data_IF_785565409325
#
_entry.id   IF_785565409325
#
_cell.length_a   1.000
_cell.length_b   1.000
_cell.length_c   1.000
_cell.angle_alpha   90.00
_cell.angle_beta   90.00
_cell.angle_gamma   90.00
#
_symmetry.space_group_name_H-M   'P 1'
#
loop_
_entity.id
_entity.type
_entity.pdbx_description
1 polymer ?
#
# COMPACT_ATOMS: atom_id res chain seq x y z
N UNK A 1 -21.73 83.29 -72.65
CA UNK A 1 -20.27 83.11 -71.57
C UNK A 1 -20.92 81.57 -70.54
N UNK A 2 -20.74 80.77 -70.91
CA UNK A 2 -20.86 79.20 -70.65
C UNK A 2 -21.04 78.47 -68.92
N UNK A 3 -21.84 77.94 -68.55
CA UNK A 3 -22.03 77.55 -67.38
C UNK A 3 -21.19 77.01 -66.92
N UNK A 4 -20.81 76.62 -65.90
CA UNK A 4 -19.90 75.67 -64.57
C UNK A 4 -20.57 74.37 -63.83
N UNK A 5 -19.92 73.55 -64.10
CA UNK A 5 -20.17 72.17 -63.56
C UNK A 5 -18.70 72.20 -62.81
N UNK A 6 -19.26 72.14 -61.33
CA UNK A 6 -17.74 71.48 -60.34
C UNK A 6 -17.94 70.27 -60.64
N UNK A 7 -16.82 69.44 -60.12
CA UNK A 7 -17.10 68.16 -60.06
C UNK A 7 -15.66 67.87 -59.07
N UNK A 8 -16.94 67.24 -57.64
CA UNK A 8 -16.92 66.90 -56.80
C UNK A 8 -16.53 65.45 -56.30
N UNK A 9 -14.71 65.61 -56.50
CA UNK A 9 -14.36 64.62 -56.15
C UNK A 9 -14.54 64.40 -54.39
N UNK A 10 -15.25 63.34 -53.91
CA UNK A 10 -15.05 62.64 -52.58
C UNK A 10 -13.31 61.90 -51.74
N UNK A 11 -13.11 62.69 -51.10
CA UNK A 11 -11.82 61.98 -50.40
C UNK A 11 -12.10 60.49 -49.85
N UNK A 12 -11.02 59.77 -50.00
CA UNK A 12 -11.22 58.72 -49.11
C UNK A 12 -11.16 57.95 -47.92
N UNK A 13 -12.62 57.81 -47.29
CA UNK A 13 -12.73 57.34 -46.30
C UNK A 13 -11.58 56.49 -45.52
N UNK A 14 -10.34 56.55 -44.62
CA UNK A 14 -9.88 55.47 -44.42
C UNK A 14 -10.44 54.66 -43.01
N UNK A 15 -11.35 53.56 -43.10
CA UNK A 15 -11.65 53.11 -41.35
C UNK A 15 -10.55 52.83 -41.00
N UNK A 16 -9.90 53.57 -40.05
CA UNK A 16 -8.84 52.56 -39.33
C UNK A 16 -9.76 51.48 -37.91
N UNK A 17 -9.37 50.31 -38.73
CA UNK A 17 -9.54 49.12 -37.95
C UNK A 17 -8.93 49.36 -36.41
N UNK A 18 -10.21 49.66 -35.38
CA UNK A 18 -9.16 49.70 -34.21
C UNK A 18 -8.94 48.29 -33.53
N UNK A 19 -7.68 47.68 -33.70
CA UNK A 19 -7.33 46.74 -32.83
C UNK A 19 -7.13 46.71 -31.56
N UNK A 20 -8.84 46.53 -30.81
CA UNK A 20 -8.86 46.63 -29.39
C UNK A 20 -7.81 45.36 -28.93
N UNK A 21 -6.74 45.44 -28.24
CA UNK A 21 -5.83 44.43 -27.76
C UNK A 21 -7.11 44.06 -26.65
N UNK A 22 -6.93 43.12 -26.26
CA UNK A 22 -8.39 42.07 -25.54
C UNK A 22 -7.27 42.40 -24.08
N UNK A 23 -7.69 43.79 -23.21
CA UNK A 23 -7.06 43.75 -21.95
C UNK A 23 -8.42 42.79 -20.72
N UNK A 24 -7.46 41.28 -20.52
CA UNK A 24 -8.49 40.77 -19.32
C UNK A 24 -8.81 41.49 -18.40
N UNK A 25 -9.80 41.83 -18.19
CA UNK A 25 -10.22 42.51 -17.03
C UNK A 25 -9.35 42.06 -15.65
N UNK A 26 -8.86 42.61 -14.89
CA UNK A 26 -8.08 42.33 -13.93
C UNK A 26 -9.06 41.58 -12.77
N UNK A 27 -10.40 41.12 -13.10
CA UNK A 27 -11.09 40.53 -12.05
C UNK A 27 -10.98 39.14 -12.47
N UNK A 28 -11.00 39.10 -13.63
CA UNK A 28 -10.66 37.67 -14.59
C UNK A 28 -9.22 36.58 -13.90
N UNK A 29 -8.08 37.85 -13.94
CA UNK A 29 -6.95 37.17 -13.45
C UNK A 29 -7.24 37.01 -11.71
N UNK A 30 -8.02 37.55 -11.13
CA UNK A 30 -8.47 37.50 -9.69
C UNK A 30 -9.03 36.28 -9.64
N UNK A 31 -9.98 36.00 -10.35
CA UNK A 31 -10.91 34.85 -10.20
C UNK A 31 -9.70 33.30 -10.31
N UNK A 32 -9.19 33.56 -12.06
CA UNK A 32 -8.24 32.47 -12.15
C UNK A 32 -6.97 31.61 -11.11
N UNK A 33 -6.79 32.97 -10.79
CA UNK A 33 -5.49 32.84 -9.93
C UNK A 33 -6.00 32.46 -7.69
N UNK A 34 -7.43 32.75 -7.87
CA UNK A 34 -7.89 32.19 -6.82
C UNK A 34 -8.73 30.41 -6.61
N UNK A 35 -9.17 30.65 -7.74
CA UNK A 35 -8.99 29.08 -8.71
C UNK A 35 -7.95 27.77 -8.41
N UNK A 36 -6.64 28.49 -8.84
CA UNK A 36 -5.56 27.55 -8.66
C UNK A 36 -4.87 27.32 -7.28
N UNK A 37 -5.25 28.66 -6.45
CA UNK A 37 -4.84 28.69 -5.05
C UNK A 37 -5.65 27.40 -4.59
N UNK A 38 -6.94 27.54 -4.81
CA UNK A 38 -8.25 26.44 -4.06
C UNK A 38 -7.91 25.11 -4.94
N UNK A 39 -7.40 24.82 -5.62
CA UNK A 39 -6.84 23.63 -6.26
C UNK A 39 -5.58 23.13 -5.70
N UNK A 40 -4.65 23.75 -5.25
CA UNK A 40 -3.77 23.44 -4.89
C UNK A 40 -3.48 23.44 -3.70
N UNK A 41 -4.50 24.13 -2.55
CA UNK A 41 -4.84 23.57 -1.54
C UNK A 41 -5.55 22.63 -1.26
N UNK A 42 -5.99 22.20 -2.01
CA UNK A 42 -7.08 20.75 -1.63
C UNK A 42 -6.36 19.66 -2.28
N UNK A 43 -5.56 19.84 -3.08
CA UNK A 43 -4.58 18.82 -3.54
C UNK A 43 -3.73 18.35 -2.74
N UNK A 44 -2.99 19.71 -1.84
CA UNK A 44 -1.30 19.33 -0.79
C UNK A 44 -2.56 18.41 0.59
N UNK A 45 -3.78 19.43 0.88
CA UNK A 45 -4.53 18.54 1.80
C UNK A 45 -4.77 16.88 1.83
N UNK A 46 -5.28 16.62 0.74
CA UNK A 46 -5.37 15.49 0.36
C UNK A 46 -4.29 14.43 0.50
N UNK A 47 -3.06 15.00 0.24
CA UNK A 47 -1.86 14.10 -0.08
C UNK A 47 -1.44 14.30 1.66
N UNK A 48 -1.72 15.08 2.22
CA UNK A 48 -1.28 15.48 4.19
C UNK A 48 -2.07 14.28 4.65
N UNK A 49 -3.72 14.00 3.92
CA UNK A 49 -4.34 13.32 4.84
C UNK A 49 -4.65 11.82 4.63
N UNK A 50 -3.29 11.38 3.47
CA UNK A 50 -3.01 10.02 3.47
C UNK A 50 -2.10 9.30 3.61
N UNK A 51 -1.16 10.53 4.34
CA UNK A 51 0.26 10.33 5.26
C UNK A 51 -0.37 10.35 7.07
N UNK A 52 -1.18 11.01 6.90
CA UNK A 52 -1.94 10.86 8.44
C UNK A 52 -2.51 9.92 8.55
N UNK A 53 -3.12 8.97 7.51
CA UNK A 53 -4.65 7.93 8.16
C UNK A 53 -4.16 6.66 7.19
N UNK A 54 -2.95 6.75 6.62
CA UNK A 54 -2.97 5.61 5.75
C UNK A 54 -2.29 4.14 6.90
N UNK A 55 -2.22 2.95 6.57
CA UNK A 55 -1.63 1.82 6.76
C UNK A 55 -0.78 1.69 6.35
N UNK A 56 0.53 1.64 6.71
CA UNK A 56 2.02 1.52 6.36
C UNK A 56 1.68 0.04 5.86
N UNK A 57 2.57 -0.75 5.00
CA UNK A 57 2.77 -1.63 4.45
C UNK A 57 3.18 -2.62 5.21
N UNK A 58 4.24 -1.93 6.08
CA UNK A 58 4.90 -3.13 7.11
C UNK A 58 4.39 -3.37 8.41
N UNK A 59 2.81 -2.38 8.48
CA UNK A 59 2.37 -2.76 9.94
C UNK A 59 1.28 -3.59 9.44
N UNK A 60 0.84 -3.88 8.14
CA UNK A 60 -0.18 -4.49 7.81
C UNK A 60 -0.37 -6.05 7.32
N UNK A 61 -0.83 -7.02 8.49
CA UNK A 61 -1.07 -8.36 8.05
C UNK A 61 -2.76 -8.72 7.88
N UNK A 62 -3.03 -9.42 6.41
CA UNK A 62 -3.59 -10.10 6.01
C UNK A 62 -3.57 -11.64 6.46
N UNK A 63 -4.69 -11.85 7.11
CA UNK A 63 -4.79 -13.13 7.68
C UNK A 63 -5.69 -13.97 7.37
N UNK A 64 -5.66 -15.38 6.19
CA UNK A 64 -6.74 -15.67 5.31
C UNK A 64 -6.97 -17.27 6.71
N UNK A 65 -8.31 -17.59 6.99
CA UNK A 65 -8.94 -19.05 7.65
C UNK A 65 -9.82 -19.46 7.14
N UNK A 66 -9.82 -20.56 7.74
CA UNK A 66 -11.37 -21.41 8.23
C UNK A 66 -12.18 -20.60 9.17
N UNK A 67 -13.61 -21.42 9.15
CA UNK A 67 -14.30 -21.33 9.99
C UNK A 67 -14.31 -22.02 10.88
N UNK A 68 -13.83 -21.58 12.77
CA UNK A 68 -14.07 -22.60 13.76
C UNK A 68 -12.27 -22.43 13.78
N UNK A 69 -11.13 -22.04 13.56
CA UNK A 69 -9.73 -21.89 13.87
C UNK A 69 -9.66 -20.77 14.60
N UNK A 70 -10.03 -21.42 16.35
CA UNK A 70 -9.97 -20.42 17.18
C UNK A 70 -8.52 -19.80 17.21
N UNK A 71 -6.91 -20.47 16.86
CA UNK A 71 -6.08 -20.28 17.01
C UNK A 71 -5.12 -18.66 16.33
N UNK A 72 -6.09 -18.99 15.35
CA UNK A 72 -5.57 -17.57 13.93
C UNK A 72 -5.85 -16.29 14.59
N UNK A 73 -7.31 -16.22 15.78
CA UNK A 73 -7.47 -15.03 16.07
C UNK A 73 -6.83 -14.63 17.20
N UNK A 74 -6.10 -16.09 18.57
CA UNK A 74 -5.48 -15.56 19.27
C UNK A 74 -3.69 -14.96 18.83
N UNK A 75 -3.55 -15.23 17.74
CA UNK A 75 -1.98 -14.84 17.09
C UNK A 75 -2.72 -13.77 16.05
N UNK A 76 -3.82 -13.33 15.70
CA UNK A 76 -4.03 -11.67 15.39
C UNK A 76 -4.01 -10.97 16.15
N UNK A 77 -4.54 -11.21 17.68
CA UNK A 77 -4.77 -10.44 18.67
C UNK A 77 -3.48 -10.03 18.91
N UNK A 78 -2.49 -11.04 19.51
CA UNK A 78 -0.89 -10.73 19.71
C UNK A 78 -0.50 -9.83 18.65
N UNK A 79 -0.52 -10.21 17.48
CA UNK A 79 0.28 -8.87 16.28
C UNK A 79 -0.61 -7.66 16.16
N UNK A 80 -2.23 -8.08 16.59
CA UNK A 80 -2.48 -6.16 17.09
C UNK A 80 -1.59 -5.59 18.61
N UNK A 81 -1.57 -6.21 19.37
CA UNK A 81 -1.33 -6.10 20.71
C UNK A 81 0.13 -5.57 20.60
N UNK A 82 1.33 -5.97 19.48
CA UNK A 82 2.50 -5.33 18.88
C UNK A 82 2.40 -4.51 17.79
N UNK A 83 1.30 -3.56 17.60
CA UNK A 83 0.92 -2.54 16.78
C UNK A 83 0.89 -2.76 15.28
N UNK A 84 0.80 -4.11 14.81
CA UNK A 84 0.40 -4.15 13.70
C UNK A 84 -1.23 -4.49 13.31
N UNK A 85 -1.74 -3.36 12.10
CA UNK A 85 -3.42 -3.72 11.96
C UNK A 85 -3.33 -5.35 10.94
N UNK A 86 -3.98 -5.85 11.84
CA UNK A 86 -4.51 -7.25 11.03
C UNK A 86 -5.82 -7.03 10.35
N UNK A 87 -5.97 -7.65 9.29
CA UNK A 87 -7.33 -7.54 8.43
C UNK A 87 -7.40 -9.17 8.24
N UNK A 88 -8.26 -9.66 8.88
CA UNK A 88 -8.94 -10.86 9.42
C UNK A 88 -9.65 -11.50 7.88
N UNK A 89 -9.93 -12.41 6.96
CA UNK A 89 -10.67 -12.85 6.01
C UNK A 89 -10.93 -14.26 6.31
N UNK A 90 -12.51 -14.35 6.83
CA UNK A 90 -12.83 -15.97 6.62
C UNK A 90 -12.97 -16.55 5.61
N UNK A 91 -12.84 -17.33 4.93
CA UNK A 91 -12.91 -18.32 3.62
C UNK A 91 -13.50 -19.62 3.93
N UNK A 92 -14.11 -20.48 2.93
CA UNK A 92 -14.56 -21.47 2.77
C UNK A 92 -13.47 -22.49 2.77
N UNK A 93 -12.15 -22.27 1.80
CA UNK A 93 -11.38 -23.46 1.57
C UNK A 93 -10.22 -22.19 1.42
N UNK A 94 -8.57 -22.76 1.95
CA UNK A 94 -7.29 -22.06 1.71
C UNK A 94 -6.89 -22.35 0.64
N UNK A 95 -6.99 -23.34 -0.15
CA UNK A 95 -6.53 -24.29 -1.08
C UNK A 95 -6.28 -22.99 -2.09
N UNK A 96 -7.13 -21.94 -2.77
CA UNK A 96 -7.45 -20.73 -3.68
C UNK A 96 -6.24 -20.07 -3.01
N UNK A 97 -6.01 -19.10 -1.76
CA UNK A 97 -5.30 -17.98 -1.38
C UNK A 97 -4.16 -19.05 -1.17
N UNK A 98 -3.91 -20.01 -0.45
CA UNK A 98 -2.57 -20.43 -1.19
C UNK A 98 -1.25 -20.48 -2.47
N UNK A 99 -2.61 -21.13 -3.03
CA UNK A 99 -2.08 -20.55 -4.75
C UNK A 99 -1.62 -19.06 -5.27
N UNK A 100 -2.77 -18.70 -4.44
CA UNK A 100 -2.20 -16.85 -5.11
C UNK A 100 -1.01 -16.05 -4.33
N UNK A 101 -0.66 -16.81 -2.84
CA UNK A 101 0.05 -16.37 -2.23
C UNK A 101 1.57 -17.22 -2.74
N UNK A 102 1.64 -18.55 -3.63
CA UNK A 102 2.78 -18.77 -3.96
C UNK A 102 3.32 -19.83 -2.73
N UNK A 103 2.21 -20.33 -1.99
CA UNK A 103 2.53 -20.99 -0.93
C UNK A 103 2.87 -22.72 -1.28
N UNK A 104 4.05 -23.37 -1.10
CA UNK A 104 4.22 -24.62 -0.93
C UNK A 104 3.21 -25.27 -0.52
N UNK A 105 3.59 -26.62 -1.17
CA UNK A 105 2.21 -27.31 -0.94
C UNK A 105 2.22 -28.23 0.16
N UNK A 106 3.23 -28.62 0.59
CA UNK A 106 3.84 -29.41 1.98
C UNK A 106 2.96 -28.28 3.26
N UNK A 107 3.02 -27.39 3.15
CA UNK A 107 2.06 -26.01 4.12
C UNK A 107 0.40 -25.95 4.31
N UNK A 108 0.39 -26.65 5.09
CA UNK A 108 -1.28 -27.03 5.03
C UNK A 108 -2.02 -26.81 6.41
N UNK A 109 -1.77 -25.51 7.31
CA UNK A 109 -2.13 -25.09 8.28
C UNK A 109 -3.52 -25.02 8.72
N UNK A 110 -3.88 -24.36 9.49
CA UNK A 110 -5.30 -23.70 9.39
C UNK A 110 -5.81 -22.20 9.14
N UNK A 111 -4.86 -21.57 8.78
CA UNK A 111 -4.57 -20.43 8.43
C UNK A 111 -3.25 -20.82 8.10
N UNK A 112 -3.07 -19.35 6.68
CA UNK A 112 -2.36 -18.31 6.15
C UNK A 112 -2.21 -17.11 6.26
N UNK A 113 -1.35 -16.32 6.19
CA UNK A 113 -1.45 -14.87 6.04
C UNK A 113 -0.54 -14.81 4.60
N UNK A 114 -0.64 -12.90 4.75
CA UNK A 114 0.26 -12.06 3.43
C UNK A 114 1.13 -10.78 4.79
N UNK A 115 1.86 -11.04 4.37
CA UNK A 115 2.59 -9.99 4.79
C UNK A 115 3.64 -9.42 4.20
N UNK A 116 4.11 -8.03 3.88
CA UNK A 116 4.55 -7.90 2.66
C UNK A 116 4.13 -8.18 1.13
N UNK A 117 5.20 -9.01 0.81
CA UNK A 117 5.49 -9.58 -0.87
C UNK A 117 5.55 -11.49 0.14
N UNK A 118 5.22 -11.79 1.21
CA UNK A 118 5.59 -12.95 2.04
C UNK A 118 4.39 -14.09 2.60
N UNK A 119 4.40 -14.85 2.03
CA UNK A 119 3.46 -15.67 2.75
C UNK A 119 4.02 -16.01 3.80
N UNK A 120 2.74 -16.05 4.88
CA UNK A 120 2.78 -16.45 6.27
C UNK A 120 2.29 -17.35 6.66
N UNK A 121 2.97 -18.47 7.38
CA UNK A 121 2.09 -19.93 7.47
C UNK A 121 2.37 -20.16 9.10
N UNK A 122 1.26 -20.53 9.08
CA UNK A 122 1.32 -20.81 11.16
C UNK A 122 1.52 -19.47 11.87
N UNK A 123 1.63 -19.50 12.99
CA UNK A 123 2.10 -18.37 14.04
C UNK A 123 3.19 -17.67 14.54
N UNK A 124 3.84 -17.51 12.88
CA UNK A 124 4.94 -17.13 13.01
C UNK A 124 5.17 -15.66 13.98
N UNK A 125 6.32 -15.31 14.66
CA UNK A 125 6.62 -14.44 16.32
C UNK A 125 6.12 -13.38 15.20
N UNK A 126 6.07 -12.42 16.26
CA UNK A 126 5.95 -10.60 15.48
C UNK A 126 7.77 -9.97 15.67
N UNK A 127 8.15 -11.01 16.33
CA UNK A 127 9.79 -10.71 16.34
C UNK A 127 10.35 -11.43 14.66
N UNK A 128 10.02 -12.74 14.55
CA UNK A 128 10.16 -12.82 13.15
C UNK A 128 9.75 -12.02 12.11
N UNK A 129 8.42 -11.73 12.16
CA UNK A 129 7.59 -10.32 11.12
C UNK A 129 8.28 -9.30 10.96
N UNK A 130 8.64 -8.78 12.01
CA UNK A 130 9.87 -7.40 12.43
C UNK A 130 11.32 -7.61 11.35
N UNK A 131 11.63 -8.63 11.51
CA UNK A 131 12.87 -9.10 11.01
C UNK A 131 12.70 -9.25 9.61
N UNK A 132 11.70 -9.75 9.24
CA UNK A 132 11.13 -10.25 7.78
C UNK A 132 11.21 -8.71 6.94
N UNK A 133 10.56 -7.95 8.28
CA UNK A 133 10.64 -6.35 7.01
C UNK A 133 11.74 -5.61 7.18
N UNK A 134 12.76 -6.14 8.33
CA UNK A 134 14.20 -5.72 8.57
C UNK A 134 15.23 -5.51 7.25
N UNK A 135 15.06 -7.45 6.98
CA UNK A 135 16.60 -7.75 6.41
C UNK A 135 16.11 -8.55 4.93
N UNK A 136 14.57 -8.39 4.62
CA UNK A 136 14.01 -8.24 3.07
C UNK A 136 15.05 -9.50 2.64
N UNK A 137 14.45 -11.00 3.34
CA UNK A 137 15.66 -12.34 2.50
C UNK A 137 14.92 -12.41 1.18
N UNK A 138 15.65 -13.39 0.45
CA UNK A 138 15.14 -13.63 -0.82
C UNK A 138 14.57 -14.77 -0.14
N UNK A 139 13.39 -14.51 -0.22
CA UNK A 139 12.42 -16.06 0.25
C UNK A 139 11.14 -15.75 -0.34
N UNK A 140 10.21 -16.72 -0.55
CA UNK A 140 9.10 -16.56 -1.30
C UNK A 140 8.18 -16.58 0.28
N UNK A 141 8.16 -17.18 1.52
CA UNK A 141 7.52 -16.58 2.69
C UNK A 141 8.12 -17.54 4.14
N UNK A 142 7.40 -17.35 5.10
CA UNK A 142 8.03 -18.14 6.24
C UNK A 142 6.59 -18.83 7.15
N UNK A 143 7.31 -19.94 7.89
CA UNK A 143 6.59 -21.26 8.43
C UNK A 143 7.38 -20.96 9.81
N UNK A 144 6.11 -20.74 10.51
CA UNK A 144 6.32 -21.78 12.00
C UNK A 144 6.44 -23.08 12.07
N UNK A 145 7.15 -24.32 11.98
CA UNK A 145 6.77 -25.41 11.64
C UNK A 145 5.73 -26.21 11.85
N UNK A 146 4.96 -26.48 10.65
CA UNK A 146 3.67 -26.90 10.62
C UNK A 146 3.67 -28.84 11.16
N UNK A 147 4.68 -29.14 11.85
CA UNK A 147 4.69 -30.94 12.08
C UNK A 147 3.41 -30.80 13.20
N UNK A 148 2.34 -31.71 13.04
CA UNK A 148 1.19 -32.11 13.15
C UNK A 148 0.66 -31.99 14.79
N UNK A 149 2.26 -32.51 15.67
CA UNK A 149 1.82 -32.24 17.64
C UNK A 149 2.06 -30.97 17.74
N UNK A 150 2.64 -30.04 16.82
CA UNK A 150 3.07 -28.84 18.27
C UNK A 150 1.69 -27.41 17.73
N UNK A 151 0.21 -28.06 17.82
CA UNK A 151 -0.94 -27.20 17.07
C UNK A 151 -1.31 -26.16 18.64
N UNK A 152 -0.34 -26.29 19.66
CA UNK A 152 -1.00 -25.69 21.08
C UNK A 152 -0.33 -24.21 21.42
N UNK A 153 -0.96 -23.55 21.39
CA UNK A 153 -0.50 -22.07 22.29
C UNK A 153 0.09 -20.88 21.57
N UNK A 154 -0.75 -19.70 21.74
CA UNK A 154 0.22 -18.29 21.84
C UNK A 154 1.93 -18.54 22.15
N UNK A 155 2.87 -18.77 21.21
CA UNK A 155 4.47 -19.22 21.25
C UNK A 155 4.38 -17.61 21.57
N UNK A 156 5.12 -17.06 23.03
CA UNK A 156 5.22 -16.05 23.54
C UNK A 156 6.84 -15.81 22.80
N UNK A 157 6.84 -14.30 22.28
CA UNK A 157 8.31 -14.43 21.84
C UNK A 157 9.35 -14.64 22.60
N UNK A 158 8.87 -14.87 23.92
CA UNK A 158 10.55 -15.31 24.29
C UNK A 158 10.82 -16.52 25.28
N UNK A 159 9.41 -17.94 24.41
CA UNK A 159 9.59 -19.22 24.70
C UNK A 159 10.76 -19.55 24.02
N UNK A 160 11.78 -20.28 24.81
CA UNK A 160 12.81 -20.44 24.07
C UNK A 160 12.76 -22.36 23.78
N UNK A 161 11.46 -22.91 23.75
CA UNK A 161 11.55 -24.41 23.42
C UNK A 161 10.27 -23.95 22.38
N UNK A 162 9.64 -23.15 21.78
CA UNK A 162 8.96 -22.43 20.37
C UNK A 162 10.11 -23.39 19.21
N UNK A 163 9.36 -23.77 18.75
CA UNK A 163 9.84 -23.96 16.95
C UNK A 163 10.20 -22.82 16.32
N UNK A 164 11.55 -23.09 16.20
CA UNK A 164 12.02 -21.57 15.33
C UNK A 164 11.28 -21.34 13.45
N UNK A 165 11.06 -20.48 13.32
CA UNK A 165 10.63 -20.10 12.13
C UNK A 165 11.67 -20.58 11.09
N UNK A 166 10.96 -20.96 9.80
CA UNK A 166 11.85 -21.22 8.76
C UNK A 166 11.40 -20.28 7.33
N UNK A 167 12.24 -20.09 6.87
CA UNK A 167 12.23 -19.30 5.49
C UNK A 167 11.70 -20.35 4.10
N UNK A 168 10.94 -20.18 3.11
CA UNK A 168 10.96 -20.91 1.82
C UNK A 168 10.88 -20.33 0.90
N UNK A 169 11.26 -21.07 -0.09
CA UNK A 169 11.48 -20.45 -1.80
C UNK A 169 10.16 -20.86 -2.24
N UNK A 170 10.10 -20.40 -3.99
CA UNK A 170 9.05 -20.37 -4.57
C UNK A 170 9.44 -22.34 -4.76
N UNK A 171 10.16 -22.83 -4.48
CA UNK A 171 10.00 -24.15 -5.01
C UNK A 171 9.71 -25.11 -3.92
N UNK A 172 9.63 -24.89 -2.47
CA UNK A 172 9.32 -24.73 -1.18
C UNK A 172 11.05 -25.46 -0.45
N UNK A 173 11.97 -25.24 -1.31
CA UNK A 173 13.54 -25.90 -0.57
C UNK A 173 12.93 -24.47 1.00
N UNK A 174 13.43 -24.98 1.77
CA UNK A 174 13.55 -23.88 3.22
C UNK A 174 14.98 -23.71 3.55
N UNK A 175 14.84 -22.42 4.54
CA UNK A 175 16.44 -22.23 5.09
C UNK A 175 15.87 -21.82 6.48
N UNK A 176 16.73 -22.41 7.57
CA UNK A 176 16.84 -21.72 8.82
C UNK A 176 16.97 -20.48 9.36
N UNK A 177 15.24 -19.85 9.62
CA UNK A 177 15.42 -18.66 10.28
C UNK A 177 16.18 -17.97 11.24
N UNK A 178 17.16 -18.50 11.21
CA UNK A 178 17.53 -18.18 12.66
C UNK A 178 18.94 -16.38 12.96
N UNK A 179 18.75 -16.00 13.69
CA UNK A 179 19.39 -15.11 14.11
C UNK A 179 20.68 -15.23 13.59
N UNK A 180 21.31 -14.09 12.81
CA UNK A 180 22.61 -14.04 12.73
C UNK A 180 23.36 -14.02 13.66
N UNK A 181 24.67 -15.02 13.54
CA UNK A 181 25.37 -15.20 14.69
C UNK A 181 26.38 -14.30 15.16
N UNK A 182 26.40 -13.05 14.40
CA UNK A 182 27.33 -11.92 15.01
C UNK A 182 27.06 -10.56 15.67
N UNK A 183 25.99 -11.03 16.40
CA UNK A 183 25.76 -10.18 17.89
C UNK A 183 26.62 -9.84 19.29
N UNK A 184 27.83 -11.40 19.19
CA UNK A 184 28.74 -11.01 20.17
C UNK A 184 30.06 -11.38 19.44
N UNK A 185 30.82 -9.77 19.34
CA UNK A 185 31.81 -10.03 18.42
C UNK A 185 32.16 -7.88 19.23
#
# INVERSE_FOLDING_TARGET
>A
MPRSHSRQTRSPQFVRARTQAAVLPYRSLAIVAGCAAITAGIAAGLSYCDALLGIEPQELVTVYRTHGCRCAFAWARELENRGYVVRLREVDTLAPVRRRLHTPEPLNGCHVAQYLSYFVEGHVRATDLARLNREHPEAAGIAQDASPQHAVGTVRDADPSATPSVLYDVHGHSLAWQPTRNARG
#
